data_IF_741710708988
#
_entry.id   IF_741710708988
#
_cell.length_a   1.000
_cell.length_b   1.000
_cell.length_c   1.000
_cell.angle_alpha   90.00
_cell.angle_beta   90.00
_cell.angle_gamma   90.00
#
_symmetry.space_group_name_H-M   'P 1'
#
loop_
_entity.id
_entity.type
_entity.pdbx_description
1 polymer ?
#
# COMPACT_ATOMS: atom_id res chain seq x y z
N UNK A 1 -14.39 27.88 -49.84
CA UNK A 1 -14.70 25.89 -50.27
C UNK A 1 -13.00 25.88 -49.43
N UNK A 2 -12.36 26.33 -50.42
CA UNK A 2 -10.69 25.75 -50.29
C UNK A 2 -10.39 25.85 -48.67
N UNK A 3 -10.72 27.18 -48.61
CA UNK A 3 -10.32 27.78 -47.47
C UNK A 3 -10.61 27.14 -45.78
N UNK A 4 -11.89 26.84 -45.80
CA UNK A 4 -13.11 26.22 -44.77
C UNK A 4 -12.82 24.66 -45.09
N UNK A 5 -12.29 24.18 -45.90
CA UNK A 5 -12.11 22.69 -45.89
C UNK A 5 -10.32 22.56 -45.18
N UNK A 6 -9.53 23.49 -45.58
CA UNK A 6 -8.40 23.67 -45.05
C UNK A 6 -8.26 23.99 -43.32
N UNK A 7 -9.00 24.99 -43.10
CA UNK A 7 -8.98 25.32 -41.50
C UNK A 7 -10.07 23.76 -41.35
N UNK A 8 -10.78 22.85 -41.94
CA UNK A 8 -11.10 21.55 -41.04
C UNK A 8 -10.36 20.96 -40.85
N UNK A 9 -9.53 20.53 -42.30
CA UNK A 9 -8.62 19.47 -41.76
C UNK A 9 -7.32 19.90 -40.85
N UNK A 10 -7.09 20.75 -40.63
CA UNK A 10 -6.06 21.33 -39.43
C UNK A 10 -6.86 21.26 -37.67
N UNK A 11 -7.92 20.93 -37.75
CA UNK A 11 -9.21 21.21 -36.96
C UNK A 11 -9.19 19.80 -36.12
N UNK A 12 -9.39 19.07 -36.81
CA UNK A 12 -10.16 17.93 -36.48
C UNK A 12 -8.84 16.98 -36.23
N UNK A 13 -7.29 16.82 -36.67
CA UNK A 13 -6.47 16.74 -35.84
C UNK A 13 -6.12 17.07 -34.59
N UNK A 14 -6.13 18.18 -34.74
CA UNK A 14 -5.65 18.96 -33.14
C UNK A 14 -6.89 18.88 -32.36
N UNK A 15 -8.03 18.62 -32.45
CA UNK A 15 -9.36 18.46 -31.60
C UNK A 15 -8.85 17.12 -31.47
N UNK A 16 -8.58 15.57 -31.97
CA UNK A 16 -8.07 14.26 -31.62
C UNK A 16 -6.96 14.53 -30.95
N UNK A 17 -5.97 14.84 -31.19
CA UNK A 17 -5.04 15.37 -30.58
C UNK A 17 -5.08 15.90 -28.86
N UNK A 18 -5.70 16.42 -28.84
CA UNK A 18 -6.42 17.00 -27.48
C UNK A 18 -7.12 16.35 -26.61
N UNK A 19 -7.99 15.79 -27.30
CA UNK A 19 -9.00 14.78 -26.66
C UNK A 19 -8.55 13.41 -26.37
N UNK A 20 -6.98 13.29 -27.02
CA UNK A 20 -6.49 11.46 -26.80
C UNK A 20 -5.63 12.24 -25.59
N UNK A 21 -4.73 13.58 -25.70
CA UNK A 21 -4.28 13.68 -24.62
C UNK A 21 -4.79 13.93 -23.00
N UNK A 22 -6.21 14.91 -23.17
CA UNK A 22 -6.70 14.57 -22.23
C UNK A 22 -7.06 13.43 -21.21
N UNK A 23 -7.67 12.72 -22.32
CA UNK A 23 -8.19 10.94 -21.84
C UNK A 23 -6.92 10.48 -21.03
N UNK A 24 -5.99 10.47 -21.89
CA UNK A 24 -4.62 9.87 -20.78
C UNK A 24 -4.49 10.13 -19.47
N UNK A 25 -3.84 11.66 -19.63
CA UNK A 25 -3.73 12.24 -18.34
C UNK A 25 -4.61 11.99 -17.26
N UNK A 26 -6.33 12.02 -17.43
CA UNK A 26 -7.50 11.67 -16.67
C UNK A 26 -7.37 10.61 -16.07
N UNK A 27 -7.00 9.20 -16.96
CA UNK A 27 -6.91 7.93 -16.82
C UNK A 27 -5.31 7.78 -15.88
N UNK A 28 -4.49 8.65 -16.08
CA UNK A 28 -3.43 8.64 -15.04
C UNK A 28 -4.09 9.03 -13.58
N UNK A 29 -4.47 9.88 -13.44
CA UNK A 29 -5.12 10.73 -12.35
C UNK A 29 -5.79 9.87 -11.60
N UNK A 30 -6.78 9.24 -12.31
CA UNK A 30 -7.61 8.37 -11.78
C UNK A 30 -7.34 7.22 -11.67
N UNK A 31 -6.37 6.74 -12.12
CA UNK A 31 -5.54 5.74 -11.48
C UNK A 31 -4.69 5.59 -10.37
N UNK A 32 -3.80 7.01 -10.31
CA UNK A 32 -2.88 7.28 -9.32
C UNK A 32 -3.78 7.95 -8.18
N UNK A 33 -5.16 8.01 -8.04
CA UNK A 33 -6.04 7.97 -6.45
C UNK A 33 -6.30 6.84 -6.30
N UNK A 34 -6.83 5.68 -6.93
CA UNK A 34 -7.37 4.20 -7.24
C UNK A 34 -6.09 4.31 -5.89
N UNK A 35 -4.81 4.41 -6.24
CA UNK A 35 -3.74 3.64 -5.41
C UNK A 35 -3.29 4.28 -4.54
N UNK A 36 -3.40 5.77 -4.23
CA UNK A 36 -3.12 6.24 -2.92
C UNK A 36 -4.54 6.37 -1.98
N UNK A 37 -5.64 5.81 -2.62
CA UNK A 37 -6.89 5.39 -1.80
C UNK A 37 -6.39 3.90 -1.37
N UNK A 38 -6.14 3.23 -1.79
CA UNK A 38 -5.98 1.91 -1.87
C UNK A 38 -4.59 1.73 -0.17
N UNK A 39 -3.46 2.79 -0.50
CA UNK A 39 -2.65 2.77 0.16
C UNK A 39 -3.05 3.49 1.66
N UNK A 40 -4.01 4.36 1.75
CA UNK A 40 -4.62 5.08 2.44
C UNK A 40 -5.44 3.93 3.61
N UNK A 41 -6.25 3.30 3.01
CA UNK A 41 -7.11 2.20 3.53
C UNK A 41 -6.45 1.05 4.23
N UNK A 42 -5.64 0.72 3.73
CA UNK A 42 -4.37 -0.51 4.18
C UNK A 42 -3.07 0.46 5.56
N UNK A 43 -2.91 1.34 5.76
CA UNK A 43 -2.12 2.42 7.01
C UNK A 43 -2.91 2.68 7.88
N UNK A 44 -4.96 2.85 7.54
CA UNK A 44 -5.46 2.97 8.89
C UNK A 44 -5.46 1.74 9.55
N UNK A 45 -5.32 0.28 9.06
CA UNK A 45 -5.27 -0.88 9.63
C UNK A 45 -3.99 -1.24 10.14
N UNK A 46 -3.11 -0.72 9.59
CA UNK A 46 -1.41 -1.57 9.98
C UNK A 46 -1.13 -0.38 11.51
N UNK A 47 -1.70 0.98 11.02
CA UNK A 47 -1.49 1.64 12.15
C UNK A 47 -1.99 1.51 13.72
N UNK A 48 -3.01 1.27 13.64
CA UNK A 48 -3.52 0.60 14.76
C UNK A 48 -3.02 -0.58 15.63
N UNK A 49 -2.59 -1.73 14.49
CA UNK A 49 -1.70 -2.97 14.78
C UNK A 49 -0.43 -2.52 15.75
N UNK A 50 -0.03 -1.61 14.62
CA UNK A 50 2.13 -1.52 15.05
C UNK A 50 1.66 -1.14 16.09
N UNK A 51 0.85 0.38 16.71
CA UNK A 51 0.76 0.85 18.04
C UNK A 51 0.36 -0.07 18.73
N UNK A 52 -0.19 -0.80 19.29
CA UNK A 52 0.20 -2.58 20.02
C UNK A 52 0.74 -3.43 19.79
N UNK A 53 1.24 -3.50 18.59
CA UNK A 53 2.52 -4.50 18.45
C UNK A 53 3.61 -4.31 19.00
N UNK A 54 4.33 -5.18 19.45
CA UNK A 54 6.22 -5.64 19.89
C UNK A 54 6.64 -6.90 19.14
N UNK A 55 7.28 -6.85 19.73
CA UNK A 55 8.45 -7.99 18.45
C UNK A 55 8.77 -7.82 17.06
N UNK A 56 8.76 -6.80 16.86
CA UNK A 56 8.48 -6.97 14.99
C UNK A 56 9.45 -7.56 14.77
N UNK A 57 9.48 -8.75 13.83
CA UNK A 57 10.68 -9.16 13.18
C UNK A 57 9.77 -9.34 11.91
N UNK A 58 11.10 -9.98 10.71
CA UNK A 58 10.68 -10.61 9.16
C UNK A 58 11.12 -12.17 9.37
N UNK A 59 10.03 -12.85 8.72
CA UNK A 59 10.34 -14.46 8.58
C UNK A 59 11.18 -14.56 7.32
N UNK A 60 12.19 -15.53 6.62
CA UNK A 60 13.04 -16.04 5.43
C UNK A 60 11.94 -15.75 4.25
N UNK A 61 10.72 -15.24 4.14
CA UNK A 61 9.20 -14.80 3.19
C UNK A 61 9.64 -13.23 3.38
N UNK A 62 10.60 -12.06 4.06
CA UNK A 62 10.43 -11.40 4.29
C UNK A 62 8.73 -11.05 4.69
N UNK A 63 7.81 -11.92 5.17
CA UNK A 63 6.71 -11.41 6.23
C UNK A 63 7.11 -10.73 7.17
N UNK A 64 6.00 -9.90 7.73
CA UNK A 64 6.60 -9.19 8.75
C UNK A 64 5.32 -9.60 10.03
N UNK A 65 6.00 -10.59 11.34
CA UNK A 65 5.40 -10.87 12.54
C UNK A 65 5.60 -9.76 13.28
N UNK A 66 4.68 -9.67 14.05
CA UNK A 66 4.29 -9.08 15.78
C UNK A 66 3.87 -9.52 16.54
N UNK A 67 3.78 -9.49 17.78
CA UNK A 67 3.21 -9.91 18.83
C UNK A 67 2.01 -8.71 18.83
N UNK A 68 0.69 -9.32 19.46
CA UNK A 68 -0.37 -7.89 19.89
C UNK A 68 -0.45 -8.11 21.39
N UNK A 69 -0.40 -7.14 22.10
CA UNK A 69 -0.93 -7.31 23.37
C UNK A 69 -2.09 -8.13 23.60
N UNK A 70 -2.72 -8.27 22.97
CA UNK A 70 -3.71 -9.84 23.87
C UNK A 70 -2.76 -10.86 23.75
N UNK A 71 -1.55 -11.27 22.79
CA UNK A 71 -0.73 -12.40 22.90
C UNK A 71 -0.81 -13.06 21.82
N UNK A 72 -1.80 -12.33 20.55
CA UNK A 72 -2.09 -13.11 19.46
C UNK A 72 -0.95 -12.69 18.37
N UNK A 73 -0.89 -13.18 17.76
CA UNK A 73 0.40 -12.79 16.38
C UNK A 73 0.09 -12.81 15.25
N UNK A 74 0.33 -11.45 14.55
CA UNK A 74 0.39 -10.78 13.33
C UNK A 74 1.11 -11.24 12.21
N UNK A 75 0.93 -11.36 10.74
CA UNK A 75 1.40 -11.51 10.16
C UNK A 75 1.02 -10.80 8.54
N UNK A 76 1.96 -10.09 8.22
CA UNK A 76 1.80 -9.57 6.96
C UNK A 76 2.52 -9.57 5.91
N UNK A 77 2.25 -10.31 4.63
CA UNK A 77 3.26 -10.86 3.58
C UNK A 77 2.61 -10.33 1.98
N UNK A 78 3.55 -10.20 1.07
CA UNK A 78 3.12 -10.56 0.12
C UNK A 78 3.06 -11.46 -0.63
N UNK A 79 1.54 -11.40 -1.33
CA UNK A 79 1.22 -12.60 -1.78
C UNK A 79 0.65 -13.04 -3.37
N UNK A 80 1.15 -13.15 -4.62
CA UNK A 80 1.15 -12.62 -5.63
C UNK A 80 1.63 -11.13 -5.90
N UNK A 81 0.42 -10.26 -5.62
CA UNK A 81 0.33 -8.63 -5.98
C UNK A 81 -0.71 -8.15 -5.23
N UNK A 82 -0.61 -8.71 -3.61
CA UNK A 82 -1.47 -8.33 -2.40
C UNK A 82 -0.64 -8.38 -1.41
N UNK A 83 -1.05 -7.51 -0.51
CA UNK A 83 -0.61 -7.60 1.01
C UNK A 83 -1.82 -8.12 1.28
N UNK A 84 -1.59 -9.36 1.95
CA UNK A 84 -2.52 -10.00 3.30
C UNK A 84 -1.83 -10.27 4.71
N UNK A 85 -3.62 -10.53 5.71
CA UNK A 85 -2.93 -10.18 6.72
C UNK A 85 -3.88 -11.70 7.14
N UNK A 86 -2.64 -12.32 8.40
CA UNK A 86 -2.89 -13.58 8.86
C UNK A 86 -2.80 -13.27 10.23
N UNK A 87 -4.00 -14.55 10.86
CA UNK A 87 -3.83 -14.28 12.56
C UNK A 87 -3.47 -15.67 12.94
N UNK A 88 -2.75 -15.93 14.07
CA UNK A 88 -2.12 -16.71 14.66
C UNK A 88 -2.63 -16.29 16.57
N UNK A 89 -4.02 -16.72 16.66
CA UNK A 89 -4.50 -16.76 17.93
C UNK A 89 -3.56 -17.32 19.04
N UNK A 90 -3.38 -16.84 20.35
CA UNK A 90 -2.98 -17.33 21.44
C UNK A 90 -3.56 -18.96 21.79
N UNK A 91 -2.23 -19.63 21.65
CA UNK A 91 -2.29 -21.42 21.59
C UNK A 91 -2.64 -21.54 20.88
N UNK A 92 -2.77 -21.27 19.50
CA UNK A 92 -2.31 -22.00 18.16
C UNK A 92 -0.97 -22.20 17.75
N UNK A 93 -0.85 -23.14 16.80
CA UNK A 93 0.24 -23.39 16.17
C UNK A 93 0.76 -22.68 14.78
N UNK A 94 -0.60 -22.42 14.28
CA UNK A 94 -0.61 -21.62 13.14
C UNK A 94 -1.79 -20.43 12.63
N UNK A 95 -0.87 -20.12 11.97
CA UNK A 95 -1.47 -18.76 11.55
C UNK A 95 -3.07 -18.61 10.42
N UNK A 96 -3.95 -18.59 10.80
CA UNK A 96 -5.56 -18.97 10.60
C UNK A 96 -5.70 -17.97 10.10
N UNK A 97 -7.15 -18.04 9.31
CA UNK A 97 -7.94 -17.13 8.03
C UNK A 97 -6.46 -15.81 6.97
N UNK A 98 -7.28 -15.58 6.51
CA UNK A 98 -6.46 -13.98 5.79
C UNK A 98 -7.57 -13.19 5.06
N UNK A 99 -6.95 -11.78 5.20
CA UNK A 99 -7.96 -10.76 5.24
C UNK A 99 -6.52 -9.65 3.81
N UNK A 100 -7.30 -9.71 2.87
CA UNK A 100 -6.62 -8.61 1.65
C UNK A 100 -7.04 -7.50 2.30
N UNK A 101 -5.34 -6.90 2.53
CA UNK A 101 -5.32 -5.36 3.03
C UNK A 101 -5.49 -4.83 1.39
N UNK A 102 -4.53 -4.91 0.82
CA UNK A 102 -3.91 -4.00 -0.41
C UNK A 102 -3.93 -5.40 -1.53
N UNK A 103 -4.23 -4.69 -3.04
CA UNK A 103 -4.10 -5.08 -3.68
C UNK A 103 -2.87 -4.36 -4.78
N UNK A 104 -2.64 -4.80 -5.68
CA UNK A 104 -1.71 -3.91 -6.57
C UNK A 104 -0.18 -3.56 -6.46
N UNK A 105 0.11 -4.53 -5.26
CA UNK A 105 1.21 -4.92 -4.85
C UNK A 105 2.54 -4.88 -5.58
N UNK A 106 3.64 -4.64 -6.51
CA UNK A 106 4.05 -5.19 -6.96
C UNK A 106 5.99 -5.94 -6.16
N UNK A 107 5.71 -4.47 -5.17
CA UNK A 107 7.15 -4.67 -4.11
C UNK A 107 6.42 -4.23 -2.54
N UNK A 108 6.92 -5.14 -1.56
CA UNK A 108 7.14 -4.44 -0.45
C UNK A 108 8.27 -4.71 0.60
N UNK A 109 8.95 -4.07 1.23
CA UNK A 109 10.07 -4.46 2.35
C UNK A 109 9.37 -4.05 3.43
N UNK A 110 9.40 -4.85 4.57
CA UNK A 110 9.15 -4.68 6.14
C UNK A 110 10.93 -4.34 6.53
N UNK A 111 10.65 -3.63 7.39
CA UNK A 111 12.19 -2.97 8.15
C UNK A 111 11.76 -2.97 9.15
N UNK A 112 11.82 -3.58 10.04
CA UNK A 112 11.45 -3.32 11.57
C UNK A 112 12.95 -3.55 12.31
N UNK A 113 12.57 -2.18 13.18
CA UNK A 113 13.50 -1.90 14.55
C UNK A 113 12.68 -2.11 15.79
N UNK A 114 13.65 -1.58 16.84
CA UNK A 114 12.64 -2.16 17.99
C UNK A 114 11.22 -1.54 18.42
N UNK A 115 11.09 -0.66 18.08
CA UNK A 115 10.08 0.20 18.64
C UNK A 115 8.91 0.73 17.00
N UNK A 116 9.34 0.08 15.94
CA UNK A 116 8.94 1.18 14.63
C UNK A 116 9.06 -0.25 13.96
N UNK A 117 8.61 0.16 12.30
CA UNK A 117 8.51 -0.50 11.08
C UNK A 117 8.49 0.48 10.08
N UNK A 118 9.47 0.52 9.07
CA UNK A 118 9.45 1.22 8.11
C UNK A 118 8.71 0.03 7.12
N UNK A 119 7.33 0.66 6.27
CA UNK A 119 7.03 0.05 4.66
C UNK A 119 7.57 0.76 3.79
N UNK A 120 8.21 -0.13 2.85
CA UNK A 120 8.17 0.49 1.43
C UNK A 120 7.57 -0.30 0.26
N UNK A 121 6.73 0.44 -0.06
CA UNK A 121 5.72 -0.33 -0.88
C UNK A 121 5.65 0.16 -2.23
N UNK A 122 5.92 -0.55 -3.54
CA UNK A 122 6.06 -0.14 -4.90
C UNK A 122 3.95 -0.61 -5.01
N UNK A 123 3.32 0.43 -5.74
CA UNK A 123 2.16 -0.30 -6.16
C UNK A 123 1.98 0.41 -7.71
N UNK A 124 1.52 -0.63 -8.21
CA UNK A 124 1.32 -0.69 -9.89
C UNK A 124 -0.17 -1.06 -10.22
N UNK A 125 -0.48 -0.06 -11.30
CA UNK A 125 -1.71 -0.79 -12.09
C UNK A 125 -1.71 -0.54 -13.36
N UNK A 126 -2.61 -0.69 -14.57
CA UNK A 126 -2.06 -0.59 -16.11
C UNK A 126 -2.13 0.88 -16.71
N UNK A 127 -2.19 2.10 -15.72
CA UNK A 127 -2.35 3.64 -16.26
C UNK A 127 -1.27 4.50 -14.98
N UNK A 128 -0.68 3.69 -14.06
CA UNK A 128 0.83 4.44 -13.08
C UNK A 128 1.22 3.33 -12.22
N UNK A 129 2.43 3.67 -11.88
CA UNK A 129 2.86 3.28 -10.31
C UNK A 129 2.99 4.38 -9.55
N UNK A 130 3.12 3.79 -8.14
CA UNK A 130 3.60 4.45 -6.85
C UNK A 130 4.10 3.84 -5.87
N UNK A 131 5.34 4.55 -5.45
CA UNK A 131 6.08 4.04 -4.82
C UNK A 131 6.05 4.89 -3.43
N UNK A 132 5.83 4.29 -2.11
CA UNK A 132 5.82 5.22 -1.04
C UNK A 132 6.67 4.41 0.11
N UNK A 133 7.80 5.26 0.83
CA UNK A 133 8.00 4.87 2.09
C UNK A 133 7.37 5.23 3.02
N UNK A 134 7.24 4.70 4.64
CA UNK A 134 6.25 4.75 5.67
C UNK A 134 6.80 4.20 6.80
N UNK A 135 7.36 4.79 7.91
CA UNK A 135 7.53 4.48 8.99
C UNK A 135 7.03 4.45 10.06
N UNK A 136 6.27 3.84 10.92
CA UNK A 136 5.27 4.03 11.90
C UNK A 136 5.68 2.84 13.12
N UNK A 137 5.98 3.98 14.63
CA UNK A 137 6.63 3.70 15.38
C UNK A 137 5.19 3.15 16.43
N UNK A 138 5.57 2.03 17.08
CA UNK A 138 4.79 1.12 18.03
C UNK A 138 4.85 2.17 19.54
N UNK A 139 3.76 2.02 20.13
CA UNK A 139 4.09 2.16 21.22
C UNK A 139 5.34 2.55 22.46
N UNK A 140 6.32 3.51 22.81
CA UNK A 140 7.33 3.15 23.60
C UNK A 140 6.77 2.95 25.21
N UNK A 141 7.12 1.76 25.58
CA UNK A 141 6.79 2.36 27.21
C UNK A 141 7.67 3.16 28.26
N UNK A 142 7.52 4.31 27.98
CA UNK A 142 7.79 4.97 28.12
C UNK A 142 7.17 5.95 29.68
N UNK A 143 6.78 4.63 30.36
CA UNK A 143 5.81 4.77 31.68
C UNK A 143 6.44 3.76 32.59
N UNK A 144 7.63 3.16 32.15
CA UNK A 144 8.22 2.01 33.10
C UNK A 144 8.88 2.47 34.07
N UNK A 145 9.85 3.30 34.11
CA UNK A 145 10.78 3.98 34.58
C UNK A 145 10.54 5.03 35.80
N UNK A 146 8.77 5.24 35.81
CA UNK A 146 8.88 6.37 36.77
C UNK A 146 7.68 5.53 38.24
N UNK A 147 8.19 4.50 38.68
CA UNK A 147 7.84 3.59 39.93
C UNK A 147 9.00 3.07 40.63
#
# INVERSE_FOLDING_TARGET
MIISLSILCFLLPSLFLISHTVEMEVKQMVGTHRLKMEYLSFMNWVQEEIKQGKGFHTDQQQALIFDLSNGDQIRYQLKGRKIIRSVKVKGENTFQGYTVLMNHVYMVVFIPDQNRVTFDIGLQNWHTSLEIMTTISGRSDLNASAR
#
